data_IF_756319291189
#
_entry.id   IF_756319291189
#
_cell.length_a   1.000
_cell.length_b   1.000
_cell.length_c   1.000
_cell.angle_alpha   90.00
_cell.angle_beta   90.00
_cell.angle_gamma   90.00
#
_symmetry.space_group_name_H-M   'P 1'
#
loop_
_entity.id
_entity.type
_entity.pdbx_description
1 polymer ?
#
# COMPACT_ATOMS: atom_id res chain seq x y z
N UNK A 1 -9.34 3.63 11.10
CA UNK A 1 -8.05 3.01 11.15
C UNK A 1 -6.57 4.12 11.76
N UNK A 2 -7.13 5.33 11.74
CA UNK A 2 -6.02 6.20 12.22
C UNK A 2 -5.73 6.13 13.75
N UNK A 3 -6.61 5.54 14.78
CA UNK A 3 -5.92 5.12 15.74
C UNK A 3 -5.36 4.39 15.72
N UNK A 4 -5.68 3.53 15.27
CA UNK A 4 -4.80 2.30 15.12
C UNK A 4 -3.34 2.07 14.87
N UNK A 5 -3.19 3.01 13.42
CA UNK A 5 -2.17 3.28 13.08
C UNK A 5 -0.97 3.77 13.90
N UNK A 6 -2.06 4.98 14.73
CA UNK A 6 -1.36 5.96 15.90
C UNK A 6 -0.52 4.98 17.56
N UNK A 7 -1.78 3.70 17.76
CA UNK A 7 -1.53 3.06 18.52
C UNK A 7 0.08 1.96 18.42
N UNK A 8 -0.10 1.86 17.04
CA UNK A 8 0.84 0.80 16.71
C UNK A 8 2.78 1.54 16.66
N UNK A 9 2.77 2.79 16.38
CA UNK A 9 3.50 3.71 15.96
C UNK A 9 3.79 4.03 17.32
N UNK A 10 3.07 4.42 18.44
CA UNK A 10 3.50 4.64 19.71
C UNK A 10 4.34 3.48 20.31
N UNK A 11 3.84 2.14 19.87
CA UNK A 11 4.26 0.95 20.69
C UNK A 11 5.90 0.83 19.63
N UNK A 12 6.13 1.32 18.48
CA UNK A 12 7.36 1.01 17.92
C UNK A 12 7.11 -0.28 16.73
N UNK A 13 5.59 -0.57 16.95
CA UNK A 13 5.53 -1.64 15.79
C UNK A 13 5.23 -1.14 14.14
N UNK A 14 6.14 -2.12 13.51
CA UNK A 14 6.16 -1.07 12.16
C UNK A 14 4.44 -1.86 11.29
N UNK A 15 4.38 -0.88 10.97
CA UNK A 15 2.95 -0.25 10.03
C UNK A 15 2.97 0.37 8.63
N UNK A 16 2.39 -0.75 7.40
CA UNK A 16 2.23 0.37 6.29
C UNK A 16 0.59 0.72 6.28
N UNK A 17 0.57 2.01 6.32
CA UNK A 17 -0.87 2.93 6.40
C UNK A 17 -1.26 3.41 4.48
N UNK A 18 -1.97 2.28 4.09
CA UNK A 18 -2.55 2.74 2.85
C UNK A 18 -4.08 3.29 2.89
N UNK A 19 -4.04 4.61 1.98
CA UNK A 19 -5.60 5.31 1.62
C UNK A 19 -5.79 5.20 0.27
N UNK A 20 -7.38 5.00 0.44
CA UNK A 20 -7.25 5.85 -1.34
C UNK A 20 -8.75 6.46 -1.22
N UNK A 21 -8.59 8.14 -0.55
CA UNK A 21 -9.38 9.13 -0.73
C UNK A 21 -10.64 9.38 -1.45
N UNK A 22 -10.40 8.72 -2.38
CA UNK A 22 -11.87 8.93 -3.13
C UNK A 22 -12.46 7.61 -3.23
N UNK A 23 -12.50 6.83 -2.20
CA UNK A 23 -13.15 5.50 -2.65
C UNK A 23 -13.78 5.04 -1.13
N UNK A 24 -14.37 4.31 -0.64
CA UNK A 24 -15.43 3.90 0.90
C UNK A 24 -15.01 2.55 1.16
N UNK A 25 -16.21 2.35 1.80
CA UNK A 25 -15.86 0.63 2.37
C UNK A 25 -15.40 -0.04 1.47
N UNK A 26 -15.18 -0.27 0.01
CA UNK A 26 -14.87 -0.75 -0.75
C UNK A 26 -14.39 0.33 -2.16
N UNK A 27 -13.44 -1.07 -3.10
CA UNK A 27 -12.90 -0.04 -4.10
C UNK A 27 -14.09 0.07 -5.46
N UNK A 28 -14.31 1.04 -6.09
CA UNK A 28 -15.38 1.08 -7.16
C UNK A 28 -14.32 1.41 -8.12
N UNK A 29 -13.05 1.92 -8.13
CA UNK A 29 -12.24 2.43 -9.12
C UNK A 29 -11.26 1.36 -9.59
N UNK A 30 -11.18 0.73 -10.89
CA UNK A 30 -10.52 -0.45 -11.18
C UNK A 30 -9.31 0.12 -10.95
N UNK A 31 -8.19 1.03 -10.98
CA UNK A 31 -7.39 2.05 -10.48
C UNK A 31 -6.83 1.68 -9.72
N UNK A 32 -7.44 1.99 -8.29
CA UNK A 32 -7.53 1.62 -7.17
C UNK A 32 -7.38 0.40 -6.64
N UNK A 33 -8.64 -0.45 -7.06
CA UNK A 33 -8.42 -2.45 -6.90
C UNK A 33 -7.16 -2.93 -7.62
N UNK A 34 -6.68 -2.10 -8.40
CA UNK A 34 -4.94 -2.88 -8.92
C UNK A 34 -3.85 -2.37 -8.27
N UNK A 35 -4.15 -1.36 -7.96
CA UNK A 35 -2.57 -0.71 -6.76
C UNK A 35 -3.18 -1.18 -5.52
N UNK A 36 -3.70 -1.71 -5.12
CA UNK A 36 -4.44 -1.84 -3.63
C UNK A 36 -3.89 -3.75 -3.97
N UNK A 37 -4.23 -4.67 -5.05
CA UNK A 37 -3.17 -5.74 -5.30
C UNK A 37 -2.07 -5.90 -5.23
N UNK A 38 -1.77 -5.00 -6.02
CA UNK A 38 0.20 -4.72 -5.96
C UNK A 38 0.51 -4.56 -5.00
N UNK A 39 0.11 -3.59 -4.05
CA UNK A 39 0.56 -3.55 -2.83
C UNK A 39 0.86 -4.62 -1.89
N UNK A 40 -0.48 -5.41 -1.99
CA UNK A 40 -1.04 -6.19 -1.06
C UNK A 40 0.04 -7.72 -1.53
N UNK A 41 0.06 -7.79 -2.73
CA UNK A 41 1.13 -9.13 -3.31
C UNK A 41 2.26 -8.61 -2.82
N UNK A 42 3.08 -7.25 -2.56
CA UNK A 42 4.27 -7.06 -2.51
C UNK A 42 4.16 -7.61 -0.71
N UNK A 43 3.27 -7.19 -0.31
CA UNK A 43 3.61 -7.44 1.45
C UNK A 43 3.87 -8.56 1.83
N UNK A 44 2.62 -9.43 1.12
CA UNK A 44 2.46 -10.82 1.25
C UNK A 44 3.69 -11.50 0.39
N UNK A 45 4.25 -11.35 -0.22
CA UNK A 45 5.94 -11.70 -0.51
C UNK A 45 6.81 -11.62 0.54
N UNK A 46 6.89 -10.84 1.25
CA UNK A 46 7.85 -10.42 2.01
C UNK A 46 7.85 -10.73 3.38
N UNK A 47 6.20 -11.64 3.87
CA UNK A 47 6.24 -11.91 4.86
C UNK A 47 5.66 -13.60 5.11
N UNK A 48 5.26 -13.41 3.65
CA UNK A 48 4.93 -15.17 3.83
C UNK A 48 5.92 -16.08 2.50
N UNK A 49 6.39 -15.13 1.59
CA UNK A 49 7.70 -15.59 0.70
C UNK A 49 6.43 -15.89 0.20
N UNK A 50 7.06 -16.42 -1.91
CA UNK A 50 6.32 -16.49 -3.06
C UNK A 50 7.02 -14.99 -3.54
N UNK A 51 6.30 -15.23 -5.01
CA UNK A 51 7.04 -14.20 -6.23
C UNK A 51 5.79 -13.10 -5.89
N UNK A 52 5.91 -11.98 -6.43
CA UNK A 52 4.89 -10.75 -6.79
C UNK A 52 5.58 -10.06 -8.04
N UNK A 53 4.26 -9.62 -8.59
CA UNK A 53 4.81 -8.81 -10.29
C UNK A 53 5.10 -7.07 -9.25
N UNK A 54 6.40 -6.53 -10.12
CA UNK A 54 6.44 -5.50 -9.26
C UNK A 54 5.61 -4.34 -10.12
N UNK A 55 5.63 -3.53 -9.02
CA UNK A 55 4.28 -2.52 -8.96
C UNK A 55 4.13 -2.07 -10.66
N UNK A 56 5.64 -1.59 -10.67
CA UNK A 56 5.65 -0.91 -12.47
C UNK A 56 4.55 0.22 -12.73
N UNK A 57 3.80 0.52 -13.72
CA UNK A 57 2.89 1.33 -14.16
C UNK A 57 1.31 1.17 -13.39
N UNK A 58 1.21 0.12 -12.31
CA UNK A 58 0.26 -0.31 -11.74
C UNK A 58 -0.43 0.65 -10.47
N UNK A 59 0.08 2.02 -10.50
CA UNK A 59 -0.70 3.27 -9.85
C UNK A 59 -1.03 4.17 -10.85
N UNK A 60 -0.37 3.93 -12.02
CA UNK A 60 -1.26 4.90 -13.07
C UNK A 60 -2.87 4.91 -12.81
N UNK A 61 -3.14 6.77 -12.28
CA UNK A 61 -4.99 6.75 -12.34
C UNK A 61 -5.44 6.60 -11.12
N UNK A 62 -4.55 5.72 -10.01
CA UNK A 62 -5.03 5.39 -8.54
C UNK A 62 -5.43 6.80 -7.72
N UNK A 63 -5.71 6.52 -7.07
CA UNK A 63 -5.63 7.58 -5.78
C UNK A 63 -4.50 7.19 -4.57
N UNK A 64 -4.14 6.35 -4.50
CA UNK A 64 -3.42 5.93 -3.17
C UNK A 64 -2.21 6.95 -2.62
N UNK A 65 -2.37 6.85 -1.63
CA UNK A 65 -1.66 7.52 -0.52
C UNK A 65 -1.11 6.79 0.47
N UNK A 66 -0.15 7.03 1.16
CA UNK A 66 1.33 6.19 1.52
C UNK A 66 1.77 6.89 2.98
N UNK A 67 0.88 7.49 3.87
CA UNK A 67 1.10 8.22 4.81
C UNK A 67 2.38 7.73 5.97
N UNK A 68 2.38 6.48 6.24
CA UNK A 68 3.60 5.74 6.57
C UNK A 68 3.76 4.40 5.94
N UNK A 69 5.37 3.90 6.34
CA UNK A 69 5.53 1.91 6.26
C UNK A 69 5.83 2.15 4.94
N UNK A 70 6.02 2.67 3.78
CA UNK A 70 6.12 2.45 2.21
C UNK A 70 7.56 1.84 1.99
N UNK A 71 8.53 1.96 3.41
CA UNK A 71 9.84 1.12 3.21
C UNK A 71 9.52 -0.55 3.84
N UNK A 72 8.53 -0.34 4.62
CA UNK A 72 8.28 -1.86 4.82
C UNK A 72 7.21 -2.80 3.88
N UNK A 73 7.41 -2.49 2.61
CA UNK A 73 6.33 -2.94 1.15
C UNK A 73 7.58 -2.87 0.81
N UNK A 74 8.53 -4.40 -0.53
CA UNK A 74 9.12 -4.42 -1.36
C UNK A 74 8.74 -3.37 -2.71
N UNK A 75 9.49 -2.53 -3.22
CA UNK A 75 9.23 -1.29 -4.02
C UNK A 75 8.06 -0.50 -3.80
N UNK A 76 7.47 -0.40 -2.93
CA UNK A 76 6.23 0.65 -2.36
C UNK A 76 6.70 2.06 -2.85
N UNK A 77 8.16 2.58 -2.05
CA UNK A 77 8.47 3.82 -1.95
C UNK A 77 8.73 4.03 -3.55
N UNK A 78 9.86 3.22 -4.02
CA UNK A 78 10.06 3.48 -5.95
C UNK A 78 9.11 3.97 -6.23
N UNK A 79 7.93 2.96 -6.35
CA UNK A 79 6.81 3.05 -7.15
C UNK A 79 6.03 4.32 -6.79
N UNK A 80 5.36 4.67 -5.59
CA UNK A 80 4.90 5.98 -5.33
C UNK A 80 5.74 7.41 -6.19
N UNK A 81 7.42 7.49 -5.97
CA UNK A 81 7.81 8.74 -6.51
C UNK A 81 7.93 8.37 -7.76
N UNK A 82 7.35 7.40 -8.98
CA UNK A 82 7.75 7.39 -10.19
C UNK A 82 5.94 7.59 -10.80
N UNK A 83 4.98 7.85 -9.89
CA UNK A 83 3.61 7.98 -9.70
C UNK A 83 3.38 9.06 -10.69
#
# INVERSE_FOLDING_TARGET
SDQIVSAMQKKGIPVTYVLYPDEGHGFVRPENRLSFNAVVEAFLSQHLGGRFEPVGRGFRGATISVPTGAEHVPGLAASLASR
#
